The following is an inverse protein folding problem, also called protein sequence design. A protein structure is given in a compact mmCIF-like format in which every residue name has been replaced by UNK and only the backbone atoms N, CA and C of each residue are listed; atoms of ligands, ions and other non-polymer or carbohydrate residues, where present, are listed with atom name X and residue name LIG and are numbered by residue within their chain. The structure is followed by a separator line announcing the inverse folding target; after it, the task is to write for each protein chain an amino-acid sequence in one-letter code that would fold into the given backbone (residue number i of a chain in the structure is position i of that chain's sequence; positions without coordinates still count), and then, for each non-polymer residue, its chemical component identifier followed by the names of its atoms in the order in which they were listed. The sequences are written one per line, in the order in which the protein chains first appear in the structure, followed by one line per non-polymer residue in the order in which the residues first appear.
data_IF_646852177783
#
_entry.id   IF_646852177783
#
_cell.length_a   1.000
_cell.length_b   1.000
_cell.length_c   1.000
_cell.angle_alpha   90.00
_cell.angle_beta   90.00
_cell.angle_gamma   90.00
#
_symmetry.space_group_name_H-M   'P 1'
#
loop_
_entity.id
_entity.type
_entity.pdbx_description
1 polymer ?
#
# COMPACT_ATOMS: atom_id res chain seq x y z
N UNK A 1 -39.53 1.12 19.05
CA UNK A 1 -38.65 0.12 18.48
C UNK A 1 -37.66 0.68 18.37
N UNK A 2 -36.12 0.33 18.74
CA UNK A 2 -35.23 1.34 18.62
C UNK A 2 -34.44 0.88 17.28
N UNK A 3 -34.90 1.73 15.98
CA UNK A 3 -34.01 1.60 14.80
C UNK A 3 -32.71 2.41 14.84
N UNK A 4 -32.40 3.04 15.76
CA UNK A 4 -30.86 3.46 16.13
C UNK A 4 -29.90 2.35 16.01
N UNK A 5 -30.80 1.55 16.99
CA UNK A 5 -29.92 0.34 17.30
C UNK A 5 -30.00 -0.95 16.32
N UNK A 6 -30.90 -1.37 15.68
CA UNK A 6 -30.65 -1.87 14.49
C UNK A 6 -29.49 -1.55 13.74
N UNK A 7 -29.86 0.00 12.97
CA UNK A 7 -28.48 0.28 12.32
C UNK A 7 -27.02 0.56 12.66
N UNK A 8 -27.16 -0.04 14.05
CA UNK A 8 -25.40 0.35 14.44
C UNK A 8 -25.51 -1.11 14.99
N UNK A 9 -26.44 -2.01 14.74
CA UNK A 9 -26.02 -3.49 15.22
C UNK A 9 -25.83 -3.87 13.33
N UNK A 10 -26.39 -3.82 12.53
CA UNK A 10 -26.29 -4.17 11.10
C UNK A 10 -24.92 -3.41 10.21
N UNK A 11 -24.65 -2.24 10.99
CA UNK A 11 -22.99 -1.81 10.44
C UNK A 11 -22.34 -2.37 11.35
N UNK A 12 -21.97 -2.97 12.46
CA UNK A 12 -21.20 -3.89 12.93
C UNK A 12 -21.44 -5.09 12.41
N UNK A 13 -22.52 -5.83 12.59
CA UNK A 13 -22.21 -7.02 11.09
C UNK A 13 -21.60 -7.14 10.02
N UNK A 14 -21.97 -6.06 9.27
CA UNK A 14 -21.66 -5.31 7.79
C UNK A 14 -19.89 -5.53 8.25
N UNK A 15 -19.31 -4.88 9.13
CA UNK A 15 -18.03 -4.37 9.30
C UNK A 15 -17.27 -5.67 9.53
N UNK A 16 -17.86 -6.57 10.22
CA UNK A 16 -17.28 -7.97 10.81
C UNK A 16 -17.19 -8.71 9.49
N UNK A 17 -18.03 -8.80 8.79
CA UNK A 17 -18.38 -9.64 7.37
C UNK A 17 -17.25 -9.34 6.39
N UNK A 18 -16.82 -7.66 6.61
CA UNK A 18 -15.81 -7.52 5.54
C UNK A 18 -14.49 -7.64 6.12
N UNK A 19 -14.00 -7.32 7.20
CA UNK A 19 -13.15 -7.67 7.74
C UNK A 19 -12.73 -9.65 7.20
N UNK A 20 -13.46 -10.16 7.62
CA UNK A 20 -13.40 -11.74 7.59
C UNK A 20 -13.51 -11.93 6.10
N UNK A 21 -13.50 -11.29 5.23
CA UNK A 21 -13.33 -11.18 3.72
C UNK A 21 -11.99 -10.55 3.32
N UNK A 22 -11.69 -9.47 3.89
CA UNK A 22 -10.43 -8.30 3.79
C UNK A 22 -9.48 -9.16 4.14
N UNK A 23 -9.46 -10.00 4.87
CA UNK A 23 -8.00 -10.78 4.97
C UNK A 23 -7.60 -11.81 4.28
N UNK A 24 -8.50 -12.87 3.73
CA UNK A 24 -8.24 -13.78 2.55
C UNK A 24 -7.85 -13.22 1.37
N UNK A 25 -8.64 -11.99 0.80
CA UNK A 25 -7.83 -10.85 0.05
C UNK A 25 -6.71 -10.08 -0.02
N UNK A 26 -6.13 -9.79 0.87
CA UNK A 26 -5.04 -9.08 1.50
C UNK A 26 -3.64 -10.11 1.29
N UNK A 27 -4.28 -11.52 1.74
CA UNK A 27 -3.02 -12.96 2.43
C UNK A 27 -2.61 -12.87 0.67
N UNK A 28 -3.70 -13.44 -0.38
CA UNK A 28 -4.12 -13.91 -1.70
C UNK A 28 -2.97 -12.31 -2.37
N UNK A 29 -3.09 -11.27 -2.49
CA UNK A 29 -2.54 -10.08 -3.00
C UNK A 29 -1.26 -10.14 -2.67
N UNK A 30 -0.95 -10.44 -1.36
CA UNK A 30 0.58 -10.11 -0.81
C UNK A 30 1.14 -11.08 -1.24
N UNK A 31 0.42 -12.31 -1.67
CA UNK A 31 1.08 -13.35 -2.03
C UNK A 31 1.44 -13.54 -3.75
N UNK A 32 0.76 -13.27 -4.63
CA UNK A 32 0.73 -13.13 -5.77
C UNK A 32 1.68 -11.85 -6.42
N UNK A 33 1.91 -10.54 -5.36
CA UNK A 33 2.51 -9.55 -5.63
C UNK A 33 4.01 -9.90 -5.19
N UNK A 34 4.44 -10.46 -4.40
CA UNK A 34 5.44 -11.15 -4.00
C UNK A 34 5.83 -12.58 -4.77
N UNK A 35 5.17 -13.55 -5.36
CA UNK A 35 5.68 -13.95 -6.68
C UNK A 35 6.06 -13.46 -7.63
N UNK A 36 5.29 -12.46 -7.89
CA UNK A 36 5.23 -11.69 -9.33
C UNK A 36 6.88 -10.63 -8.88
N UNK A 37 7.00 -10.67 -8.24
CA UNK A 37 8.70 -9.86 -7.74
C UNK A 37 9.77 -10.88 -8.13
N UNK A 38 9.08 -11.91 -7.41
CA UNK A 38 10.12 -13.14 -6.90
C UNK A 38 10.77 -13.89 -8.39
N UNK A 39 9.37 -13.91 -9.26
CA UNK A 39 10.01 -14.58 -10.49
C UNK A 39 10.50 -13.66 -11.55
N UNK A 40 10.77 -12.37 -11.62
CA UNK A 40 11.48 -11.49 -11.99
C UNK A 40 13.40 -11.96 -12.23
N UNK A 41 13.72 -11.71 -13.63
CA UNK A 41 15.41 -12.63 -13.45
C UNK A 41 16.03 -11.82 -12.99
N UNK A 42 15.54 -10.57 -11.90
CA UNK A 42 16.48 -9.85 -11.50
C UNK A 42 15.80 -9.12 -10.38
N UNK A 43 16.10 -9.20 -9.30
CA UNK A 43 15.43 -8.87 -7.75
C UNK A 43 15.53 -7.57 -8.05
N UNK A 44 14.71 -6.79 -7.28
CA UNK A 44 15.13 -4.74 -7.20
C UNK A 44 16.18 -4.54 -6.57
N UNK A 45 16.83 -3.91 -6.85
CA UNK A 45 18.01 -3.14 -6.33
C UNK A 45 17.53 -2.29 -4.76
N UNK A 46 16.60 -1.56 -4.62
CA UNK A 46 16.32 -0.76 -3.62
C UNK A 46 14.87 -0.99 -3.03
N UNK A 47 14.13 -0.29 -2.63
CA UNK A 47 12.74 -0.59 -2.71
C UNK A 47 12.25 0.76 -3.26
N UNK A 48 12.51 1.72 -3.86
CA UNK A 48 11.69 2.16 -4.86
C UNK A 48 12.20 1.87 -6.19
N UNK A 49 12.70 0.99 -6.42
CA UNK A 49 12.57 0.10 -7.66
C UNK A 49 11.43 -0.95 -7.51
N UNK A 50 11.31 -1.53 -5.85
CA UNK A 50 10.52 -2.67 -6.00
C UNK A 50 8.91 -1.52 -5.67
N UNK A 51 9.21 -0.50 -5.48
CA UNK A 51 7.46 -0.07 -5.34
C UNK A 51 7.17 0.38 -6.78
N UNK A 52 8.35 0.71 -8.15
CA UNK A 52 7.54 0.77 -9.43
C UNK A 52 7.22 -0.45 -9.78
N UNK A 53 7.98 -1.67 -9.40
CA UNK A 53 7.43 -3.10 -9.57
C UNK A 53 6.14 -3.80 -9.08
N UNK A 54 5.66 -3.80 -8.12
CA UNK A 54 4.25 -3.07 -7.48
C UNK A 54 3.70 -2.45 -8.07
N UNK A 55 3.57 -1.24 -8.44
CA UNK A 55 2.83 -0.52 -9.22
C UNK A 55 2.67 -0.89 -10.85
N UNK A 56 3.45 -2.06 -11.68
CA UNK A 56 3.38 -2.11 -12.41
C UNK A 56 2.37 -3.67 -12.47
N UNK A 57 2.72 -4.45 -11.48
CA UNK A 57 1.76 -5.52 -10.90
C UNK A 57 0.75 -5.31 -11.26
N UNK A 58 0.04 -4.42 -10.05
CA UNK A 58 -1.24 -3.82 -9.81
C UNK A 58 -1.62 -3.36 -11.44
N UNK A 59 -0.64 -2.35 -12.22
CA UNK A 59 -1.50 -2.11 -13.52
C UNK A 59 -1.75 -3.53 -14.28
N UNK A 60 -1.09 -4.52 -14.24
CA UNK A 60 -1.40 -5.29 -15.15
C UNK A 60 -3.04 -6.28 -14.88
N UNK A 61 -3.03 -6.84 -13.12
CA UNK A 61 -4.38 -7.18 -12.68
C UNK A 61 -5.35 -5.94 -13.44
N UNK A 62 -4.97 -4.95 -13.61
CA UNK A 62 -6.03 -3.48 -13.90
C UNK A 62 -6.13 -3.70 -14.99
N UNK A 63 -5.99 -5.03 -15.63
CA UNK A 63 -6.77 -5.27 -17.09
C UNK A 63 -5.59 -3.81 -18.07
N UNK A 64 -4.15 -3.52 -18.11
CA UNK A 64 -2.96 -2.94 -18.12
C UNK A 64 -3.45 -1.26 -17.75
N UNK A 65 -4.23 -1.22 -17.07
CA UNK A 65 -4.63 0.67 -16.34
C UNK A 65 -3.39 1.09 -16.17
N UNK A 66 -2.77 1.59 -15.61
CA UNK A 66 -1.59 2.77 -15.81
C UNK A 66 -1.83 2.79 -13.89
N UNK A 67 -0.82 2.57 -13.48
CA UNK A 67 -0.85 2.95 -12.18
C UNK A 67 1.21 3.65 -12.52
N UNK A 68 0.51 4.78 -12.18
CA UNK A 68 1.55 5.70 -11.82
C UNK A 68 2.15 5.97 -10.82
N UNK A 69 3.56 6.12 -10.15
CA UNK A 69 3.83 6.00 -8.98
C UNK A 69 4.94 7.34 -9.45
N UNK A 70 4.41 8.44 -8.16
CA UNK A 70 5.22 9.30 -8.08
C UNK A 70 5.89 9.52 -6.49
N UNK A 71 7.17 10.48 -6.10
CA UNK A 71 7.50 10.20 -5.03
C UNK A 71 7.69 11.85 -4.87
N UNK A 72 6.73 12.53 -3.92
CA UNK A 72 6.70 13.67 -4.27
C UNK A 72 6.41 13.59 -2.42
N UNK A 73 7.18 15.13 -1.97
CA UNK A 73 7.07 16.18 -0.74
C UNK A 73 5.58 16.86 -0.69
N UNK A 74 5.15 16.39 0.25
CA UNK A 74 3.70 16.82 0.87
C UNK A 74 4.17 18.41 1.22
N UNK A 75 3.28 19.35 1.81
CA UNK A 75 3.21 20.42 2.29
C UNK A 75 3.08 19.79 3.54
N UNK A 76 3.90 20.45 4.94
CA UNK A 76 4.24 20.35 6.13
C UNK A 76 2.64 20.48 6.61
N UNK A 77 1.69 21.26 6.33
CA UNK A 77 0.38 21.74 6.95
C UNK A 77 -0.59 21.04 6.50
N UNK A 78 -0.53 19.45 5.77
CA UNK A 78 -0.92 18.30 5.36
C UNK A 78 -0.75 17.28 5.97
N UNK A 79 -1.86 16.36 7.02
CA UNK A 79 -0.88 15.40 7.67
C UNK A 79 -1.49 13.96 6.57
N UNK A 80 -0.74 14.20 5.72
CA UNK A 80 -0.93 12.79 4.56
C UNK A 80 0.63 12.64 3.95
N UNK A 81 0.64 11.43 3.88
CA UNK A 81 2.06 10.85 3.48
C UNK A 81 1.52 9.84 2.40
N UNK A 82 0.63 9.88 1.79
CA UNK A 82 0.33 9.32 0.52
C UNK A 82 -1.01 9.24 0.22
N UNK A 83 -1.45 9.26 -1.03
CA UNK A 83 -2.34 9.79 -1.84
C UNK A 83 -2.56 8.62 -3.18
N UNK A 84 -4.10 8.13 -3.65
CA UNK A 84 -4.26 7.56 -4.60
C UNK A 84 -5.22 8.93 -5.17
N UNK A 85 -5.18 8.66 -6.35
CA UNK A 85 -6.00 9.47 -7.33
C UNK A 85 -6.72 8.86 -8.52
N UNK A 86 -8.03 8.31 -8.88
CA UNK A 86 -7.86 8.12 -9.95
C UNK A 86 -8.90 9.05 -11.31
N UNK A 87 -7.69 9.26 -12.44
CA UNK A 87 -7.75 9.53 -13.35
C UNK A 87 -8.69 8.80 -14.88
N UNK A 88 -8.77 9.39 -15.59
CA UNK A 88 -10.06 9.09 -16.62
C UNK A 88 -8.99 7.53 -17.17
N UNK A 89 -8.14 7.78 -17.84
CA UNK A 89 -7.02 6.48 -18.27
C UNK A 89 -6.02 6.07 -17.28
N UNK A 90 -5.77 6.68 -16.46
CA UNK A 90 -4.62 6.28 -15.63
C UNK A 90 -5.31 6.60 -14.10
N UNK A 91 -4.42 5.33 -12.95
CA UNK A 91 -4.60 5.51 -11.73
C UNK A 91 -2.96 6.55 -11.24
N UNK A 92 -3.08 7.58 -10.45
CA UNK A 92 -1.80 7.99 -9.96
C UNK A 92 -1.90 7.69 -8.32
N UNK A 93 -0.40 7.20 -7.86
CA UNK A 93 -0.40 7.02 -6.40
C UNK A 93 0.98 7.91 -5.95
N UNK A 94 0.95 8.86 -5.34
CA UNK A 94 1.77 9.70 -4.43
C UNK A 94 1.96 8.92 -3.16
N UNK A 95 3.62 9.22 -3.00
CA UNK A 95 4.27 8.70 -1.76
C UNK A 95 5.29 9.60 -0.87
N UNK A 96 5.15 9.90 0.52
CA UNK A 96 6.04 11.07 0.82
C UNK A 96 7.56 10.36 0.61
N UNK A 97 7.90 11.59 -0.37
CA UNK A 97 9.31 11.02 -0.59
C UNK A 97 10.46 11.83 0.74
N UNK A 98 9.71 11.87 1.66
CA UNK A 98 11.67 12.26 2.72
C UNK A 98 10.64 11.19 4.23
N UNK A 99 10.23 9.87 3.63
CA UNK A 99 9.86 9.22 4.25
C UNK A 99 10.71 7.66 3.83
N UNK A 100 11.15 7.25 5.29
CA UNK A 100 12.37 6.32 5.35
C UNK A 100 12.26 5.23 3.96
N UNK A 101 12.58 3.97 3.40
CA UNK A 101 12.36 3.37 2.19
C UNK A 101 11.45 2.23 2.54
N UNK A 102 11.29 1.49 3.93
CA UNK A 102 10.56 0.99 4.42
C UNK A 102 9.34 1.57 4.66
N UNK A 103 9.13 2.65 5.51
CA UNK A 103 7.91 3.32 5.63
C UNK A 103 7.24 3.65 4.07
N UNK A 104 7.98 3.84 3.13
CA UNK A 104 7.78 4.48 1.48
C UNK A 104 6.91 3.07 0.78
N UNK A 105 7.31 2.19 1.19
CA UNK A 105 6.24 0.86 0.69
C UNK A 105 5.12 0.58 1.57
N UNK A 106 5.43 0.84 3.14
CA UNK A 106 4.05 0.61 4.07
C UNK A 106 3.50 1.61 3.06
N UNK A 107 3.34 2.69 3.01
CA UNK A 107 2.50 4.01 2.55
C UNK A 107 1.91 3.66 1.34
N UNK A 108 2.77 3.19 0.31
CA UNK A 108 2.72 2.54 -0.90
C UNK A 108 1.58 1.66 -0.79
N UNK A 109 1.75 0.45 -0.19
CA UNK A 109 1.06 -0.74 0.04
C UNK A 109 -0.38 0.27 0.74
N UNK A 110 -0.60 0.44 1.66
CA UNK A 110 -1.98 1.46 2.00
C UNK A 110 -2.75 1.69 0.45
N UNK A 111 -2.42 3.14 0.29
CA UNK A 111 -2.82 3.09 -0.99
C UNK A 111 -3.16 1.83 -2.48
N UNK A 112 -2.16 0.86 -2.71
CA UNK A 112 -2.05 -0.02 -3.46
C UNK A 112 -3.89 -0.90 -3.02
N UNK A 113 -3.56 -0.67 -1.43
CA UNK A 113 -5.47 -1.54 -1.25
C UNK A 113 -6.28 -1.08 -1.50
N UNK A 114 -6.30 0.44 -1.40
CA UNK A 114 -7.36 1.10 -1.74
C UNK A 114 -8.25 1.07 -2.88
N UNK A 115 -6.97 1.32 -3.54
CA UNK A 115 -6.92 0.89 -5.14
C UNK A 115 -7.49 -0.65 -5.69
N UNK A 116 -7.23 -1.27 -5.29
CA UNK A 116 -7.75 -2.90 -4.99
C UNK A 116 -8.97 -2.80 -4.65
N UNK A 117 -9.26 -2.67 -3.18
CA UNK A 117 -10.72 -2.71 -3.07
C UNK A 117 -11.47 -1.82 -3.38
N UNK A 118 -11.47 -1.05 -3.94
CA UNK A 118 -11.91 0.39 -4.78
C UNK A 118 -12.61 1.23 -3.55
N UNK A 119 -12.01 1.10 -2.84
CA UNK A 119 -12.05 2.46 -1.71
C UNK A 119 -12.21 4.00 -2.29
N UNK A 120 -13.28 4.35 -2.22
CA UNK A 120 -12.98 5.81 -2.53
C UNK A 120 -12.78 6.72 -1.50
N UNK A 121 -11.54 7.10 -2.01
CA UNK A 121 -11.02 8.18 -0.74
C UNK A 121 -10.79 9.67 -1.44
N UNK A 122 -11.11 10.32 0.03
CA UNK A 122 -11.19 11.94 -0.32
C UNK A 122 -10.05 12.56 0.32
N UNK A 123 -8.87 12.49 -0.17
CA UNK A 123 -7.49 13.57 0.14
C UNK A 123 -8.09 14.78 -1.12
N UNK A 124 -9.42 15.27 -0.77
CA UNK A 124 -9.20 16.14 -1.45
C UNK A 124 -8.52 17.52 -1.47
N UNK A 125 -8.52 17.86 -0.03
CA UNK A 125 -7.41 18.81 -0.02
C UNK A 125 -5.72 18.66 -0.43
N UNK A 126 -5.77 17.61 -0.20
CA UNK A 126 -4.62 17.02 -0.90
C UNK A 126 -3.95 17.27 -1.95
N UNK A 127 -5.39 16.91 -2.72
CA UNK A 127 -5.43 16.76 -4.15
C UNK A 127 -4.98 18.11 -4.92
N UNK A 128 -5.85 19.29 -4.01
CA UNK A 128 -5.59 20.49 -4.35
C UNK A 128 -4.73 21.02 -3.96
N UNK A 129 -3.95 20.53 -2.93
CA UNK A 129 -2.70 21.41 -2.87
C UNK A 129 -1.52 21.08 -3.80
N UNK A 130 -1.41 19.53 -4.39
CA UNK A 130 -1.04 19.05 -5.19
C UNK A 130 -1.00 20.16 -6.61
N UNK A 131 -2.45 20.26 -6.97
CA UNK A 131 -2.50 20.56 -8.71
C UNK A 131 -2.31 21.93 -8.35
N UNK A 132 -2.06 22.80 -7.19
CA UNK A 132 -1.07 24.14 -7.42
C UNK A 132 -0.12 23.87 -7.54
N UNK A 133 1.05 22.83 -7.85
CA UNK A 133 2.62 23.24 -7.98
C UNK A 133 2.57 22.45 -9.19
N UNK A 134 3.67 23.22 -10.01
CA UNK A 134 4.54 23.75 -11.48
C UNK A 134 4.48 21.93 -11.89
N UNK A 135 4.13 21.35 -12.77
CA UNK A 135 4.00 20.56 -13.57
C UNK A 135 2.42 19.67 -12.90
N UNK A 136 1.67 20.06 -12.78
CA UNK A 136 0.09 19.26 -12.02
C UNK A 136 -1.12 20.36 -13.16
N UNK A 137 -0.44 21.63 -13.24
CA UNK A 137 -1.71 22.61 -13.82
C UNK A 137 -2.58 22.34 -14.76
N UNK A 138 -1.76 20.94 -15.78
CA UNK A 138 -2.80 20.66 -16.99
C UNK A 138 -3.70 19.13 -16.56
N UNK A 139 -3.87 18.52 -14.89
CA UNK A 139 -4.82 17.54 -15.12
C UNK A 139 -5.92 18.34 -13.70
N UNK A 140 -6.58 18.01 -14.55
CA UNK A 140 -7.90 18.11 -14.10
C UNK A 140 -8.56 16.93 -13.32
N UNK A 141 -8.07 17.55 -11.87
CA UNK A 141 -8.48 16.21 -11.40
C UNK A 141 -10.22 16.38 -10.48
N UNK A 142 -10.45 15.13 -11.55
CA UNK A 142 -11.32 14.30 -11.03
C UNK A 142 -11.99 13.73 -10.04
N UNK A 143 -11.76 14.26 -8.52
CA UNK A 143 -11.83 14.34 -7.15
C UNK A 143 -13.70 13.34 -7.63
N UNK A 144 -13.57 12.30 -7.76
CA UNK A 144 -15.15 12.16 -7.37
C UNK A 144 -15.66 11.65 -5.86
N UNK A 145 -16.23 12.78 -5.71
CA UNK A 145 -17.07 13.65 -4.24
C UNK A 145 -17.85 12.16 -3.66
N UNK A 146 -17.10 10.95 -3.29
CA UNK A 146 -18.19 10.27 -2.98
C UNK A 146 -17.48 9.95 -1.00
N UNK A 147 -18.41 10.33 -0.66
CA UNK A 147 -18.74 10.55 1.00
C UNK A 147 -17.95 9.32 1.92
N UNK A 148 -16.92 9.93 2.38
CA UNK A 148 -15.93 9.09 3.75
C UNK A 148 -15.25 7.93 3.54
N UNK A 149 -13.88 7.97 3.64
CA UNK A 149 -13.25 6.69 3.89
C UNK A 149 -13.87 6.18 5.23
N UNK A 150 -14.15 5.07 5.42
CA UNK A 150 -14.73 4.67 6.88
C UNK A 150 -13.38 4.03 7.56
N UNK A 151 -13.66 4.73 8.77
CA UNK A 151 -11.99 4.17 9.91
C UNK A 151 -11.71 2.47 9.48
N UNK A 152 -12.83 1.73 8.96
CA UNK A 152 -12.69 0.75 9.11
C UNK A 152 -12.02 0.11 7.53
N UNK A 153 -12.00 1.02 6.30
CA UNK A 153 -11.42 0.95 4.90
C UNK A 153 -10.05 1.44 5.12
N UNK A 154 -9.12 2.48 6.52
CA UNK A 154 -8.44 2.93 6.63
C UNK A 154 -7.27 2.08 7.52
N UNK A 155 -8.17 1.44 8.51
CA UNK A 155 -7.51 0.07 8.97
C UNK A 155 -7.42 -1.11 8.28
N UNK A 156 -7.84 -1.36 7.51
CA UNK A 156 -7.50 -2.34 6.74
C UNK A 156 -6.53 -2.54 5.14
N UNK A 157 -6.31 -0.73 5.36
CA UNK A 157 -4.97 -0.09 4.23
C UNK A 157 -4.24 -0.32 4.85
N UNK A 158 -4.15 0.08 6.52
CA UNK A 158 -2.76 -0.07 7.03
C UNK A 158 -2.45 -1.28 7.66
N UNK A 159 -3.10 -2.28 7.58
CA UNK A 159 -2.83 -3.52 8.21
C UNK A 159 -2.26 -4.57 6.45
N UNK A 160 -2.77 -4.40 5.35
CA UNK A 160 -2.25 -4.24 3.92
C UNK A 160 -0.70 -4.05 3.82
N UNK A 161 -0.63 -2.56 4.49
CA UNK A 161 0.62 -2.01 4.30
C UNK A 161 1.73 -2.75 4.68
N UNK A 162 1.53 -2.67 5.96
CA UNK A 162 2.15 -3.48 7.06
C UNK A 162 2.94 -4.62 6.16
N UNK A 163 1.82 -5.65 5.85
CA UNK A 163 1.83 -6.83 5.52
C UNK A 163 2.74 -6.95 4.30
N UNK A 164 2.26 -6.08 3.66
CA UNK A 164 3.13 -6.11 2.15
C UNK A 164 5.07 -5.68 2.44
N UNK A 165 4.96 -4.83 3.21
CA UNK A 165 5.95 -4.36 3.81
C UNK A 165 6.74 -5.91 4.61
N UNK A 166 6.18 -6.23 5.09
CA UNK A 166 6.91 -7.39 6.53
C UNK A 166 7.01 -8.82 5.26
N UNK A 167 6.40 -8.53 3.77
CA UNK A 167 6.98 -9.68 3.02
C UNK A 167 8.06 -9.80 1.94
N UNK A 168 8.50 -8.58 2.25
CA UNK A 168 9.90 -7.25 1.93
C UNK A 168 11.39 -7.24 2.46
N UNK A 169 10.88 -7.11 3.98
CA UNK A 169 11.60 -6.84 4.72
C UNK A 169 13.49 -7.05 4.30
N UNK A 170 13.72 -8.26 3.57
CA UNK A 170 15.08 -8.03 2.75
C UNK A 170 15.83 -7.72 2.09
N UNK A 171 14.73 -6.92 0.91
CA UNK A 171 14.92 -5.88 -0.16
C UNK A 171 15.32 -5.07 0.30
N UNK A 172 16.22 -4.67 0.09
CA UNK A 172 17.54 -3.23 0.60
C UNK A 172 18.55 -3.51 1.60
N UNK A 173 18.71 -4.83 2.27
CA UNK A 173 19.31 -5.15 2.79
C UNK A 173 20.30 -6.35 2.26
N UNK A 174 21.46 -5.14 1.35
CA UNK A 174 22.04 -5.47 0.55
C UNK A 174 23.15 -6.62 0.58
N UNK A 175 22.99 -7.84 0.24
CA UNK A 175 24.16 -8.89 0.63
C UNK A 175 24.69 -8.84 1.79
N UNK A 176 24.54 -9.31 2.33
CA UNK A 176 24.67 -10.38 4.00
C UNK A 176 24.08 -10.50 4.93
N UNK A 177 23.15 -11.79 5.28
CA UNK A 177 22.78 -12.07 6.43
C UNK A 177 23.05 -11.88 7.23
N UNK A 178 23.78 -10.80 7.87
CA UNK A 178 23.95 -10.28 9.42
C UNK A 178 22.72 -10.47 10.26
N UNK A 179 22.78 -11.83 10.92
CA UNK A 179 21.38 -12.16 11.85
C UNK A 179 21.20 -10.86 12.62
N UNK A 180 19.66 -10.41 12.99
CA UNK A 180 19.82 -9.21 13.91
C UNK A 180 20.58 -9.70 15.33
N UNK A 181 20.84 -8.55 15.96
CA UNK A 181 21.62 -8.71 17.37
C UNK A 181 21.37 -9.71 18.33
N UNK A 182 19.75 -9.34 18.26
CA UNK A 182 18.71 -10.31 18.73
C UNK A 182 18.76 -11.62 18.64
N UNK A 183 18.72 -11.83 17.30
CA UNK A 183 18.94 -13.60 16.90
C UNK A 183 19.91 -14.02 17.70
N UNK A 184 21.25 -13.39 17.09
CA UNK A 184 22.40 -13.71 17.72
C UNK A 184 22.07 -14.10 19.38
N UNK A 185 21.78 -12.86 20.74
CA UNK A 185 21.59 -12.85 21.33
C UNK A 185 20.90 -13.64 22.35
N UNK A 186 19.54 -14.36 21.59
CA UNK A 186 19.01 -15.77 21.94
C UNK A 186 19.53 -16.79 21.20
N UNK A 187 20.60 -17.10 20.65
CA UNK A 187 21.38 -18.47 20.19
C UNK A 187 21.15 -19.12 19.28
N UNK A 188 20.13 -18.67 18.55
CA UNK A 188 19.81 -19.48 17.29
C UNK A 188 20.50 -19.82 16.03
N UNK A 189 21.02 -21.03 16.41
CA UNK A 189 22.13 -21.93 15.31
C UNK A 189 21.10 -22.25 14.67
N UNK A 190 21.37 -22.26 12.98
CA UNK A 190 20.45 -22.80 11.92
C UNK A 190 20.69 -24.30 12.03
N UNK A 191 19.88 -25.05 11.87
CA UNK A 191 20.39 -26.29 11.90
C UNK A 191 21.12 -26.76 10.41
N UNK A 192 22.37 -26.20 9.99
CA UNK A 192 22.88 -26.94 8.88
C UNK A 192 22.72 -28.47 8.41
N UNK A 193 22.22 -28.72 7.79
CA UNK A 193 22.26 -29.94 7.20
C UNK A 193 23.29 -30.70 6.61
N UNK A 194 24.06 -31.81 7.51
CA UNK A 194 24.89 -32.13 6.87
C UNK A 194 24.68 -33.46 5.65
N UNK A 195 25.07 -33.16 4.80
CA UNK A 195 24.65 -34.43 3.71
C UNK A 195 26.28 -35.49 4.20
N UNK A 196 26.00 -36.43 4.61
CA UNK A 196 27.02 -37.70 4.03
C UNK A 196 26.86 -38.12 2.71
#
# INVERSE_FOLDING_TARGET
MDIAGARRSAARIASALRRTRATPAMRDLVSDLTDAVRSRPRPPADVPELCRILCQEMSARRGGRLVDLRFERFPDEIAVTGLWVEFEDFDLVIVEERAEEMQQLVILGHELWHLHAGHAHHHAAAADALAGRPGWDSVALTVAARNGSREADEAEADDFGHRLAAAFLHVGRGGTACPDPVQRSLGYRGRGGGAL
#
